data_IF_867973896010
#
_entry.id   IF_867973896010
#
_cell.length_a   1.000
_cell.length_b   1.000
_cell.length_c   1.000
_cell.angle_alpha   90.00
_cell.angle_beta   90.00
_cell.angle_gamma   90.00
#
_symmetry.space_group_name_H-M   'P 1'
#
loop_
_entity.id
_entity.type
_entity.pdbx_description
1 polymer ?
2 water ?
#
# COMPACT_ATOMS: atom_id res chain seq x y z
N UNK A 7 5.27 -29.99 -21.72
CA UNK A 7 6.21 -30.69 -20.85
C UNK A 7 5.83 -30.48 -19.37
N UNK A 8 6.81 -30.12 -18.55
CA UNK A 8 6.58 -29.88 -17.13
C UNK A 8 6.22 -28.43 -16.81
N UNK A 9 6.14 -27.55 -17.81
CA UNK A 9 6.04 -26.13 -17.52
C UNK A 9 4.69 -25.80 -16.88
N UNK A 10 3.61 -26.41 -17.36
CA UNK A 10 2.31 -26.16 -16.77
C UNK A 10 2.21 -26.75 -15.36
N UNK A 11 2.71 -27.97 -15.18
CA UNK A 11 2.71 -28.56 -13.84
C UNK A 11 3.59 -27.74 -12.89
N UNK A 12 4.71 -27.23 -13.38
CA UNK A 12 5.57 -26.40 -12.54
C UNK A 12 4.87 -25.10 -12.18
N UNK A 13 4.10 -24.54 -13.11
CA UNK A 13 3.28 -23.36 -12.81
C UNK A 13 2.38 -23.64 -11.62
N UNK A 14 1.75 -24.82 -11.60
CA UNK A 14 0.90 -25.17 -10.46
C UNK A 14 1.70 -25.37 -9.18
N UNK A 15 2.86 -26.04 -9.26
CA UNK A 15 3.65 -26.25 -8.05
C UNK A 15 4.14 -24.93 -7.48
N UNK A 16 4.50 -23.99 -8.35
CA UNK A 16 4.93 -22.68 -7.90
C UNK A 16 3.78 -21.89 -7.29
N UNK A 17 2.55 -22.04 -7.81
CA UNK A 17 1.41 -21.45 -7.12
C UNK A 17 1.21 -22.09 -5.74
N UNK A 18 1.31 -23.42 -5.66
CA UNK A 18 1.07 -24.13 -4.41
C UNK A 18 2.02 -23.66 -3.32
N UNK A 19 3.30 -23.49 -3.66
CA UNK A 19 4.31 -23.12 -2.67
C UNK A 19 4.60 -21.62 -2.64
N UNK A 20 3.72 -20.80 -3.23
CA UNK A 20 3.93 -19.36 -3.21
C UNK A 20 4.03 -18.78 -1.80
N UNK A 21 3.40 -19.42 -0.82
CA UNK A 21 3.49 -18.95 0.55
C UNK A 21 4.91 -19.10 1.10
N UNK A 22 5.69 -20.03 0.55
CA UNK A 22 7.06 -20.21 1.02
C UNK A 22 7.90 -18.95 0.80
N UNK A 23 7.68 -18.28 -0.33
CA UNK A 23 8.44 -17.06 -0.59
C UNK A 23 8.09 -15.98 0.42
N UNK A 24 6.80 -15.82 0.71
CA UNK A 24 6.37 -14.85 1.71
C UNK A 24 7.00 -15.15 3.07
N UNK A 25 7.00 -16.42 3.48
CA UNK A 25 7.40 -16.71 4.85
C UNK A 25 8.93 -16.84 5.00
N UNK A 26 9.65 -17.20 3.94
CA UNK A 26 11.10 -17.05 3.96
C UNK A 26 11.49 -15.57 3.92
N UNK A 27 10.74 -14.73 3.20
CA UNK A 27 11.05 -13.30 3.26
C UNK A 27 10.83 -12.76 4.68
N UNK A 28 9.78 -13.17 5.36
CA UNK A 28 9.56 -12.76 6.72
C UNK A 28 10.72 -13.17 7.63
N UNK A 29 11.17 -14.38 7.47
CA UNK A 29 12.30 -14.83 8.24
C UNK A 29 13.47 -13.95 7.91
N UNK A 30 13.69 -13.67 6.63
CA UNK A 30 14.87 -12.85 6.40
C UNK A 30 14.76 -11.50 7.10
N UNK A 31 13.54 -10.95 7.18
CA UNK A 31 13.35 -9.67 7.84
C UNK A 31 13.51 -9.81 9.35
N UNK A 32 12.95 -10.87 9.93
CA UNK A 32 13.05 -11.06 11.36
C UNK A 32 14.49 -11.27 11.81
N UNK A 33 15.31 -11.87 10.94
CA UNK A 33 16.72 -12.04 11.23
C UNK A 33 17.53 -10.77 10.99
N UNK A 34 16.95 -9.78 10.30
CA UNK A 34 17.63 -8.52 10.01
C UNK A 34 18.86 -8.74 9.14
N UNK A 35 18.82 -9.75 8.26
CA UNK A 35 19.98 -10.11 7.46
C UNK A 35 20.46 -8.94 6.61
N UNK A 36 19.52 -8.23 5.98
CA UNK A 36 19.89 -7.13 5.08
C UNK A 36 20.66 -6.05 5.83
N UNK A 37 20.20 -5.70 7.03
CA UNK A 37 20.89 -4.62 7.74
C UNK A 37 22.19 -5.09 8.34
N UNK A 38 22.30 -6.35 8.78
CA UNK A 38 23.59 -6.87 9.23
C UNK A 38 24.61 -6.75 8.12
N UNK A 39 24.25 -7.20 6.92
CA UNK A 39 25.20 -7.14 5.80
C UNK A 39 25.49 -5.69 5.42
N UNK A 40 24.45 -4.85 5.39
CA UNK A 40 24.63 -3.45 5.01
C UNK A 40 25.55 -2.74 6.00
N UNK A 41 25.29 -2.90 7.29
CA UNK A 41 26.10 -2.25 8.31
C UNK A 41 27.51 -2.80 8.31
N UNK A 42 27.70 -4.07 7.93
CA UNK A 42 29.06 -4.58 7.85
C UNK A 42 29.88 -3.89 6.77
N UNK A 43 29.23 -3.33 5.74
CA UNK A 43 29.92 -2.64 4.67
C UNK A 43 30.46 -3.52 3.57
N UNK A 44 30.38 -4.84 3.69
CA UNK A 44 30.91 -5.76 2.69
C UNK A 44 30.30 -7.12 2.96
N UNK A 45 30.48 -8.05 2.02
CA UNK A 45 29.85 -9.36 2.12
C UNK A 45 30.40 -10.13 3.31
N UNK A 46 29.63 -11.12 3.78
CA UNK A 46 29.95 -11.85 5.01
C UNK A 46 29.91 -13.36 4.83
N UNK A 47 30.82 -14.05 5.52
CA UNK A 47 30.77 -15.51 5.57
C UNK A 47 29.60 -15.97 6.43
N UNK A 48 29.25 -17.24 6.26
CA UNK A 48 28.16 -17.82 7.05
C UNK A 48 28.42 -17.65 8.55
N UNK A 49 29.64 -17.98 9.02
CA UNK A 49 29.91 -17.87 10.45
C UNK A 49 29.90 -16.40 10.92
N UNK A 50 30.45 -15.50 10.09
CA UNK A 50 30.36 -14.07 10.41
C UNK A 50 28.92 -13.63 10.54
N UNK A 51 28.08 -14.02 9.57
CA UNK A 51 26.65 -13.72 9.64
C UNK A 51 26.04 -14.28 10.91
N UNK A 52 26.36 -15.53 11.23
CA UNK A 52 25.74 -16.26 12.32
C UNK A 52 26.04 -15.59 13.66
N UNK A 53 27.22 -15.04 13.82
CA UNK A 53 27.59 -14.39 15.06
C UNK A 53 26.81 -13.14 15.36
N UNK A 54 26.30 -12.47 14.34
CA UNK A 54 25.64 -11.22 14.56
C UNK A 54 24.14 -11.34 14.64
N UNK A 55 23.64 -12.56 14.63
CA UNK A 55 22.22 -12.74 14.65
C UNK A 55 21.68 -12.53 16.05
N UNK A 56 20.54 -11.87 16.15
CA UNK A 56 19.92 -11.65 17.45
C UNK A 56 19.58 -12.94 18.16
N UNK A 57 19.82 -14.08 17.54
CA UNK A 57 19.61 -15.35 18.20
C UNK A 57 20.78 -15.61 19.06
N UNK A 58 20.86 -16.79 19.64
CA UNK A 58 21.94 -17.02 20.57
C UNK A 58 22.79 -18.15 20.05
N UNK A 59 22.43 -19.40 20.35
CA UNK A 59 23.23 -20.43 19.69
C UNK A 59 22.55 -20.57 18.33
N UNK A 60 23.29 -20.76 17.25
CA UNK A 60 22.66 -20.79 15.95
C UNK A 60 22.87 -22.06 15.16
N UNK A 61 21.81 -22.62 14.63
CA UNK A 61 21.95 -23.78 13.76
C UNK A 61 22.48 -23.28 12.42
N UNK A 62 23.75 -23.56 12.14
CA UNK A 62 24.36 -22.98 10.96
C UNK A 62 23.97 -23.74 9.70
N UNK A 63 23.73 -25.05 9.79
CA UNK A 63 23.20 -25.77 8.63
C UNK A 63 21.89 -25.16 8.16
N UNK A 64 21.00 -24.86 9.12
CA UNK A 64 19.69 -24.32 8.80
C UNK A 64 19.77 -22.89 8.27
N UNK A 65 20.65 -22.09 8.84
CA UNK A 65 20.91 -20.77 8.27
C UNK A 65 21.46 -20.89 6.86
N UNK A 66 22.37 -21.85 6.63
CA UNK A 66 22.90 -22.04 5.29
C UNK A 66 21.77 -22.33 4.30
N UNK A 67 20.82 -23.16 4.71
CA UNK A 67 19.75 -23.52 3.79
C UNK A 67 18.79 -22.34 3.56
N UNK A 68 18.55 -21.55 4.61
CA UNK A 68 17.76 -20.33 4.42
C UNK A 68 18.48 -19.39 3.46
N UNK A 69 19.79 -19.20 3.66
CA UNK A 69 20.56 -18.31 2.78
C UNK A 69 20.54 -18.81 1.34
N UNK A 70 20.65 -20.13 1.16
CA UNK A 70 20.57 -20.71 -0.18
C UNK A 70 19.25 -20.35 -0.85
N UNK A 71 18.15 -20.50 -0.11
CA UNK A 71 16.84 -20.14 -0.65
C UNK A 71 16.76 -18.65 -0.98
N UNK A 72 17.30 -17.80 -0.10
CA UNK A 72 17.25 -16.37 -0.34
C UNK A 72 18.12 -15.96 -1.53
N UNK A 73 19.20 -16.70 -1.78
CA UNK A 73 20.04 -16.40 -2.93
C UNK A 73 19.32 -16.80 -4.21
N UNK A 74 18.68 -17.98 -4.18
CA UNK A 74 17.88 -18.39 -5.32
C UNK A 74 16.74 -17.41 -5.60
N UNK A 75 16.17 -16.81 -4.55
CA UNK A 75 15.17 -15.76 -4.77
C UNK A 75 15.77 -14.49 -5.34
N UNK A 76 17.11 -14.40 -5.43
CA UNK A 76 17.80 -13.23 -5.96
C UNK A 76 17.51 -11.98 -5.12
N UNK A 77 17.34 -12.19 -3.82
CA UNK A 77 17.37 -11.11 -2.83
C UNK A 77 18.74 -10.95 -2.19
N UNK A 78 19.48 -12.04 -1.98
CA UNK A 78 20.85 -11.99 -1.52
C UNK A 78 21.76 -12.67 -2.56
N UNK A 79 23.06 -12.46 -2.40
CA UNK A 79 24.06 -12.97 -3.32
C UNK A 79 25.02 -13.89 -2.58
N UNK A 80 25.63 -14.77 -3.36
CA UNK A 80 26.64 -15.69 -2.86
C UNK A 80 27.81 -15.65 -3.81
N UNK A 81 29.02 -15.47 -3.29
CA UNK A 81 30.19 -15.37 -4.14
C UNK A 81 31.38 -16.06 -3.48
N UNK A 82 32.24 -16.67 -4.30
CA UNK A 82 33.50 -17.22 -3.82
C UNK A 82 34.55 -16.12 -3.91
N UNK A 83 34.98 -15.63 -2.77
CA UNK A 83 36.00 -14.59 -2.69
C UNK A 83 37.09 -15.11 -1.76
N UNK A 84 38.31 -15.18 -2.26
CA UNK A 84 39.43 -15.79 -1.54
C UNK A 84 39.10 -17.20 -1.08
N UNK A 85 38.53 -17.99 -1.99
CA UNK A 85 38.17 -19.35 -1.70
C UNK A 85 37.17 -19.50 -0.56
N UNK A 86 36.55 -18.40 -0.14
CA UNK A 86 35.56 -18.43 0.92
C UNK A 86 34.22 -17.92 0.41
N UNK A 87 33.13 -18.51 0.87
CA UNK A 87 31.80 -18.17 0.35
C UNK A 87 31.21 -17.04 1.18
N UNK A 88 30.86 -15.94 0.51
CA UNK A 88 30.43 -14.72 1.18
C UNK A 88 29.09 -14.25 0.63
N UNK A 89 28.24 -13.79 1.55
CA UNK A 89 26.85 -13.42 1.30
C UNK A 89 26.72 -11.92 1.24
N UNK A 90 26.09 -11.44 0.17
CA UNK A 90 25.90 -10.01 -0.01
C UNK A 90 24.45 -9.68 -0.36
N UNK A 91 24.20 -8.44 -0.75
CA UNK A 91 22.86 -7.97 -1.07
C UNK A 91 22.68 -7.87 -2.58
N UNK A 92 21.60 -8.45 -3.09
CA UNK A 92 21.15 -8.22 -4.45
C UNK A 92 20.41 -6.88 -4.47
N UNK A 93 20.27 -6.25 -5.65
CA UNK A 93 19.66 -4.90 -5.71
C UNK A 93 18.32 -4.82 -4.99
N UNK A 94 17.39 -5.77 -5.21
CA UNK A 94 16.09 -5.66 -4.50
C UNK A 94 16.23 -5.61 -2.99
N UNK A 95 17.29 -6.19 -2.43
CA UNK A 95 17.45 -6.18 -0.99
C UNK A 95 17.59 -4.78 -0.43
N UNK A 96 17.79 -3.78 -1.29
CA UNK A 96 17.84 -2.41 -0.78
C UNK A 96 16.55 -2.07 -0.06
N UNK A 97 15.41 -2.63 -0.50
CA UNK A 97 14.16 -2.31 0.18
C UNK A 97 14.02 -3.01 1.52
N UNK A 98 14.97 -3.86 1.88
CA UNK A 98 15.04 -4.46 3.20
C UNK A 98 15.97 -3.71 4.15
N UNK A 99 16.75 -2.75 3.66
CA UNK A 99 17.63 -1.95 4.51
C UNK A 99 16.83 -0.80 5.11
N UNK A 100 16.89 -0.65 6.44
CA UNK A 100 16.16 0.40 7.12
C UNK A 100 16.80 1.77 6.84
N UNK A 101 16.12 2.82 7.28
CA UNK A 101 16.68 4.13 7.26
C UNK A 101 16.43 4.96 6.02
N UNK A 102 15.50 4.55 5.15
CA UNK A 102 15.10 5.40 4.03
C UNK A 102 13.63 5.17 3.78
N UNK A 103 13.03 6.10 3.00
CA UNK A 103 11.58 6.15 2.89
C UNK A 103 11.00 4.87 2.30
N UNK A 104 11.65 4.32 1.27
CA UNK A 104 11.12 3.17 0.57
C UNK A 104 11.41 1.86 1.28
N UNK A 105 11.92 1.89 2.51
CA UNK A 105 12.16 0.65 3.25
C UNK A 105 10.86 -0.09 3.49
N UNK A 106 10.84 -1.39 3.18
CA UNK A 106 9.61 -2.16 3.18
C UNK A 106 9.48 -3.09 4.38
N UNK A 107 10.32 -2.93 5.40
CA UNK A 107 10.31 -3.87 6.53
C UNK A 107 8.94 -3.88 7.21
N UNK A 108 8.38 -2.70 7.45
CA UNK A 108 7.10 -2.63 8.13
C UNK A 108 5.99 -3.34 7.38
N UNK A 109 5.89 -3.07 6.07
CA UNK A 109 4.89 -3.73 5.24
C UNK A 109 5.05 -5.24 5.28
N UNK A 110 6.28 -5.73 5.10
CA UNK A 110 6.53 -7.17 5.14
C UNK A 110 6.07 -7.77 6.45
N UNK A 111 6.45 -7.14 7.57
CA UNK A 111 6.12 -7.70 8.87
C UNK A 111 4.62 -7.67 9.14
N UNK A 112 3.91 -6.63 8.67
CA UNK A 112 2.47 -6.59 8.89
C UNK A 112 1.74 -7.60 7.98
N UNK A 113 2.10 -7.65 6.71
CA UNK A 113 1.31 -8.47 5.79
C UNK A 113 1.55 -9.96 6.02
N UNK A 114 2.79 -10.36 6.29
CA UNK A 114 3.08 -11.78 6.47
C UNK A 114 2.86 -12.25 7.90
N UNK A 115 2.38 -11.38 8.78
CA UNK A 115 2.00 -11.81 10.12
C UNK A 115 0.95 -12.92 10.02
N UNK A 116 1.08 -13.93 10.88
CA UNK A 116 0.22 -15.09 10.76
C UNK A 116 -1.25 -14.73 10.94
N UNK A 117 -1.56 -13.88 11.92
CA UNK A 117 -2.95 -13.51 12.19
C UNK A 117 -3.55 -12.71 11.05
N UNK A 118 -2.77 -11.85 10.40
CA UNK A 118 -3.28 -11.09 9.26
C UNK A 118 -3.31 -11.91 7.97
N UNK A 119 -2.60 -13.03 7.92
CA UNK A 119 -2.74 -13.98 6.83
C UNK A 119 -3.95 -14.90 7.03
N UNK A 120 -4.35 -15.11 8.28
CA UNK A 120 -5.42 -16.06 8.58
C UNK A 120 -6.71 -15.88 7.76
N UNK A 121 -7.22 -14.67 7.51
CA UNK A 121 -8.48 -14.57 6.75
C UNK A 121 -8.41 -15.24 5.40
N UNK A 122 -7.24 -15.23 4.75
CA UNK A 122 -7.11 -15.79 3.41
C UNK A 122 -7.44 -17.28 3.39
N UNK A 123 -7.27 -17.97 4.52
CA UNK A 123 -7.66 -19.37 4.62
C UNK A 123 -9.18 -19.55 4.62
N UNK A 124 -9.93 -18.48 4.86
CA UNK A 124 -11.38 -18.52 4.92
C UNK A 124 -12.01 -17.84 3.71
N UNK A 125 -11.27 -17.78 2.60
CA UNK A 125 -11.79 -17.20 1.38
C UNK A 125 -13.06 -17.90 0.92
N UNK A 126 -13.19 -19.20 1.22
CA UNK A 126 -14.34 -19.95 0.74
C UNK A 126 -15.60 -19.61 1.49
N UNK A 127 -15.52 -19.66 2.83
CA UNK A 127 -16.64 -19.21 3.65
C UNK A 127 -17.02 -17.78 3.32
N UNK A 128 -16.07 -16.99 2.82
CA UNK A 128 -16.34 -15.64 2.36
C UNK A 128 -17.12 -15.56 1.07
N UNK A 129 -17.30 -16.68 0.36
CA UNK A 129 -18.15 -16.71 -0.81
C UNK A 129 -19.57 -17.18 -0.50
N UNK A 130 -19.79 -17.75 0.69
CA UNK A 130 -21.12 -18.20 1.10
C UNK A 130 -21.75 -17.11 1.94
N UNK A 131 -22.62 -16.32 1.32
CA UNK A 131 -23.41 -15.29 1.99
C UNK A 131 -22.86 -14.59 3.22
N UNK A 134 -20.26 -12.12 6.31
CA UNK A 134 -19.32 -11.81 7.35
C UNK A 134 -17.87 -11.77 6.89
N UNK A 135 -17.13 -10.75 7.34
CA UNK A 135 -15.73 -10.61 6.96
C UNK A 135 -14.94 -11.84 7.38
N UNK A 136 -14.06 -12.31 6.48
CA UNK A 136 -13.23 -13.47 6.78
C UNK A 136 -12.38 -13.27 8.03
N UNK A 137 -12.12 -12.02 8.41
CA UNK A 137 -11.32 -11.77 9.60
C UNK A 137 -11.97 -12.32 10.86
N UNK A 138 -13.29 -12.12 11.01
CA UNK A 138 -13.97 -12.64 12.20
C UNK A 138 -13.95 -14.16 12.22
N UNK A 139 -14.24 -14.79 11.08
CA UNK A 139 -14.17 -16.24 11.01
C UNK A 139 -12.77 -16.75 11.30
N UNK A 140 -11.74 -15.95 11.00
CA UNK A 140 -10.37 -16.38 11.23
C UNK A 140 -9.97 -16.26 12.70
N UNK A 141 -10.20 -15.08 13.30
CA UNK A 141 -9.67 -14.78 14.61
C UNK A 141 -10.71 -14.51 15.68
N UNK A 142 -12.01 -14.54 15.34
CA UNK A 142 -13.06 -14.36 16.32
C UNK A 142 -13.67 -12.98 16.38
N UNK A 158 1.51 0.33 16.63
CA UNK A 158 1.18 -0.84 15.85
C UNK A 158 1.76 -0.77 14.46
N UNK A 159 1.02 -1.29 13.49
CA UNK A 159 1.45 -1.28 12.10
C UNK A 159 1.05 0.02 11.43
N UNK A 160 0.48 0.92 12.19
CA UNK A 160 0.08 2.18 11.62
C UNK A 160 1.28 2.77 10.90
N UNK A 161 2.49 2.41 11.31
CA UNK A 161 3.68 2.86 10.59
C UNK A 161 3.66 2.36 9.14
N UNK A 162 3.10 1.18 8.91
CA UNK A 162 2.96 0.70 7.53
C UNK A 162 2.02 1.59 6.74
N UNK A 163 1.07 2.23 7.42
CA UNK A 163 0.16 3.16 6.76
C UNK A 163 0.72 4.58 6.77
N UNK A 164 1.14 5.06 7.93
CA UNK A 164 1.80 6.35 8.01
C UNK A 164 2.94 6.47 7.02
N UNK A 165 3.73 5.40 6.85
CA UNK A 165 4.77 5.42 5.83
C UNK A 165 4.17 5.40 4.42
N UNK A 166 3.18 4.54 4.20
CA UNK A 166 2.54 4.48 2.88
C UNK A 166 2.02 5.86 2.46
N UNK A 167 1.28 6.53 3.35
CA UNK A 167 0.77 7.86 3.07
C UNK A 167 1.88 8.87 2.88
N UNK A 168 3.05 8.59 3.44
CA UNK A 168 4.24 9.40 3.21
C UNK A 168 4.75 9.23 1.78
N UNK A 169 4.79 8.01 1.26
CA UNK A 169 5.27 7.88 -0.12
C UNK A 169 4.24 8.40 -1.12
N UNK A 170 2.95 8.29 -0.81
CA UNK A 170 1.93 8.79 -1.72
C UNK A 170 2.05 10.32 -1.84
N UNK A 171 2.06 11.00 -0.69
CA UNK A 171 2.14 12.46 -0.70
C UNK A 171 3.37 12.94 -1.47
N UNK A 172 4.52 12.34 -1.18
CA UNK A 172 5.76 12.69 -1.88
C UNK A 172 5.63 12.49 -3.38
N UNK A 173 4.92 11.43 -3.80
CA UNK A 173 4.73 11.26 -5.24
C UNK A 173 3.82 12.36 -5.79
N UNK A 174 2.76 12.69 -5.06
CA UNK A 174 1.82 13.70 -5.52
C UNK A 174 2.56 15.00 -5.80
N UNK A 175 3.37 15.44 -4.84
CA UNK A 175 4.09 16.70 -5.00
C UNK A 175 5.08 16.59 -6.16
N UNK A 176 5.76 15.45 -6.30
CA UNK A 176 6.87 15.45 -7.24
C UNK A 176 6.44 15.04 -8.64
N UNK A 177 5.50 14.12 -8.74
CA UNK A 177 5.19 13.55 -10.04
C UNK A 177 4.04 14.24 -10.74
N UNK A 178 3.04 14.72 -10.00
CA UNK A 178 1.86 15.33 -10.61
C UNK A 178 1.41 16.54 -9.79
N UNK A 179 2.38 17.39 -9.41
CA UNK A 179 2.07 18.52 -8.56
C UNK A 179 1.03 19.46 -9.13
N UNK A 180 0.89 19.48 -10.46
CA UNK A 180 -0.02 20.41 -11.09
C UNK A 180 -1.48 20.17 -10.71
N UNK A 181 -1.81 19.01 -10.14
CA UNK A 181 -3.18 18.81 -9.68
C UNK A 181 -3.55 19.82 -8.60
N UNK A 182 -2.56 20.37 -7.89
CA UNK A 182 -2.84 21.38 -6.88
C UNK A 182 -2.72 22.80 -7.42
N UNK A 183 -2.68 22.96 -8.74
CA UNK A 183 -2.60 24.28 -9.35
C UNK A 183 -3.96 24.95 -9.32
N UNK A 184 -3.95 26.27 -9.32
CA UNK A 184 -5.18 27.03 -9.45
C UNK A 184 -6.02 27.16 -8.20
N UNK A 185 -5.63 26.55 -7.09
CA UNK A 185 -6.41 26.61 -5.86
C UNK A 185 -5.62 27.37 -4.81
N UNK A 186 -6.35 27.91 -3.83
CA UNK A 186 -5.72 28.51 -2.66
C UNK A 186 -6.13 27.84 -1.36
N UNK A 187 -7.14 26.97 -1.37
CA UNK A 187 -7.52 26.21 -0.19
C UNK A 187 -7.71 24.73 -0.54
N UNK A 188 -7.44 23.87 0.43
CA UNK A 188 -7.58 22.45 0.23
C UNK A 188 -7.95 21.80 1.55
N UNK A 189 -8.94 20.91 1.53
CA UNK A 189 -9.32 20.13 2.69
C UNK A 189 -8.93 18.67 2.44
N UNK A 190 -8.23 18.08 3.41
CA UNK A 190 -7.84 16.68 3.38
C UNK A 190 -8.72 15.91 4.36
N UNK A 191 -9.65 15.13 3.81
CA UNK A 191 -10.55 14.31 4.62
C UNK A 191 -9.80 13.10 5.16
N UNK A 192 -9.94 12.86 6.46
CA UNK A 192 -9.37 11.67 7.06
C UNK A 192 -7.87 11.69 7.23
N UNK A 193 -7.24 12.85 7.15
CA UNK A 193 -5.80 12.93 7.31
C UNK A 193 -5.29 12.87 8.72
N UNK A 194 -6.20 12.73 9.69
CA UNK A 194 -5.79 12.55 11.08
C UNK A 194 -5.08 13.78 11.60
N UNK A 195 -3.84 13.57 12.06
CA UNK A 195 -3.06 14.68 12.60
C UNK A 195 -2.67 15.69 11.53
N UNK A 196 -2.61 15.29 10.26
CA UNK A 196 -2.22 16.18 9.19
C UNK A 196 -0.85 15.96 8.63
N UNK A 197 -0.15 14.90 9.06
CA UNK A 197 1.16 14.59 8.51
C UNK A 197 1.15 14.60 6.99
N UNK A 198 0.12 13.98 6.40
CA UNK A 198 0.09 13.82 4.95
C UNK A 198 -0.03 15.17 4.26
N UNK A 199 -1.03 15.96 4.63
CA UNK A 199 -1.32 17.20 3.89
C UNK A 199 -0.25 18.26 4.08
N UNK A 200 0.65 18.11 5.03
CA UNK A 200 1.69 19.13 5.16
C UNK A 200 2.73 19.04 4.06
N UNK A 201 2.87 17.90 3.38
CA UNK A 201 3.65 17.91 2.14
C UNK A 201 3.11 18.94 1.16
N UNK A 202 1.78 18.99 1.01
CA UNK A 202 1.15 20.02 0.19
C UNK A 202 1.42 21.39 0.77
N UNK A 203 1.17 21.54 2.08
CA UNK A 203 1.32 22.85 2.72
C UNK A 203 2.74 23.40 2.58
N UNK A 204 3.74 22.52 2.49
CA UNK A 204 5.14 22.93 2.39
C UNK A 204 5.57 23.16 0.96
N UNK A 205 5.08 22.34 0.02
CA UNK A 205 5.41 22.57 -1.39
C UNK A 205 4.62 23.74 -1.97
N UNK A 206 3.43 24.01 -1.43
CA UNK A 206 2.54 25.05 -1.95
C UNK A 206 2.10 25.93 -0.79
N UNK A 207 2.99 26.82 -0.32
CA UNK A 207 2.61 27.66 0.85
C UNK A 207 1.45 28.60 0.60
N UNK A 208 1.09 28.89 -0.65
CA UNK A 208 -0.10 29.69 -0.92
C UNK A 208 -1.41 28.93 -0.73
N UNK A 209 -1.36 27.61 -0.51
CA UNK A 209 -2.56 26.79 -0.34
C UNK A 209 -2.83 26.65 1.14
N UNK A 210 -3.96 27.17 1.61
CA UNK A 210 -4.38 26.96 2.99
C UNK A 210 -4.92 25.54 3.12
N UNK A 211 -4.23 24.69 3.87
CA UNK A 211 -4.57 23.29 4.00
C UNK A 211 -5.28 23.05 5.33
N UNK A 212 -6.45 22.41 5.26
CA UNK A 212 -7.23 22.06 6.44
C UNK A 212 -7.41 20.54 6.47
N UNK A 213 -7.04 19.93 7.57
CA UNK A 213 -7.33 18.51 7.75
C UNK A 213 -8.70 18.37 8.41
N UNK A 214 -9.44 17.33 8.04
CA UNK A 214 -10.79 17.15 8.56
C UNK A 214 -11.05 15.66 8.76
N UNK A 215 -11.09 15.23 10.02
CA UNK A 215 -11.50 13.86 10.32
C UNK A 215 -13.02 13.80 10.48
N UNK A 216 -13.54 12.73 10.09
CA UNK A 216 -14.99 12.65 10.08
C UNK A 216 -15.52 12.17 11.43
N UNK A 217 -16.69 12.66 11.83
CA UNK A 217 -17.29 12.18 13.08
C UNK A 217 -17.83 10.77 12.88
N UNK A 218 -17.37 9.85 13.72
CA UNK A 218 -17.77 8.45 13.58
C UNK A 218 -18.04 7.83 14.93
N UNK A 219 -18.89 6.80 14.92
CA UNK A 219 -19.32 6.13 16.13
C UNK A 219 -18.27 5.11 16.53
N UNK A 220 -17.98 5.04 17.83
CA UNK A 220 -17.03 4.08 18.37
C UNK A 220 -17.88 3.04 19.09
N UNK A 221 -18.31 2.02 18.35
CA UNK A 221 -19.20 0.99 18.88
C UNK A 221 -18.45 -0.33 19.07
N UNK A 232 -25.76 6.43 6.41
CA UNK A 232 -24.73 6.73 7.40
C UNK A 232 -23.72 7.72 6.84
N UNK A 233 -23.20 7.44 5.64
CA UNK A 233 -22.15 8.26 5.05
C UNK A 233 -22.63 9.69 4.81
N UNK A 234 -23.87 9.85 4.36
CA UNK A 234 -24.36 11.18 4.00
C UNK A 234 -24.31 12.15 5.15
N UNK A 235 -24.78 11.72 6.33
CA UNK A 235 -24.73 12.59 7.50
C UNK A 235 -23.32 12.72 8.05
N UNK A 236 -22.53 11.64 7.99
CA UNK A 236 -21.12 11.72 8.37
C UNK A 236 -20.33 12.72 7.53
N UNK A 237 -20.81 13.07 6.34
CA UNK A 237 -20.11 13.97 5.44
C UNK A 237 -20.82 15.30 5.21
N UNK A 238 -21.89 15.60 5.93
CA UNK A 238 -22.69 16.72 5.46
C UNK A 238 -22.13 18.09 5.84
N UNK A 239 -21.09 18.15 6.68
CA UNK A 239 -20.49 19.41 7.08
C UNK A 239 -19.00 19.48 6.75
N UNK A 240 -18.63 19.04 5.55
CA UNK A 240 -17.22 19.16 5.11
C UNK A 240 -16.88 20.64 4.94
N UNK A 241 -15.75 21.11 5.48
CA UNK A 241 -15.38 22.52 5.32
C UNK A 241 -15.29 22.91 3.85
N UNK A 242 -15.73 24.13 3.55
CA UNK A 242 -15.65 24.62 2.18
C UNK A 242 -14.19 24.85 1.81
N UNK A 243 -13.84 24.50 0.57
CA UNK A 243 -12.49 24.68 0.06
C UNK A 243 -12.55 24.60 -1.45
N UNK A 244 -11.50 25.12 -2.09
CA UNK A 244 -11.38 24.97 -3.55
C UNK A 244 -11.35 23.50 -3.94
N UNK A 245 -10.74 22.65 -3.12
CA UNK A 245 -10.61 21.24 -3.48
C UNK A 245 -10.69 20.36 -2.24
N UNK A 246 -11.28 19.19 -2.40
CA UNK A 246 -11.34 18.18 -1.36
C UNK A 246 -10.47 17.02 -1.82
N UNK A 247 -9.58 16.54 -0.94
CA UNK A 247 -8.74 15.38 -1.24
C UNK A 247 -9.14 14.21 -0.36
N UNK A 248 -9.31 13.05 -0.97
CA UNK A 248 -9.65 11.83 -0.25
C UNK A 248 -8.63 10.76 -0.65
N UNK A 249 -7.68 10.50 0.24
CA UNK A 249 -6.63 9.52 0.03
C UNK A 249 -7.06 8.22 0.69
N UNK A 250 -7.32 7.19 -0.12
CA UNK A 250 -7.65 5.86 0.39
C UNK A 250 -8.86 5.89 1.32
N UNK A 251 -9.89 6.64 0.94
CA UNK A 251 -11.15 6.69 1.68
C UNK A 251 -12.20 5.87 0.94
N UNK A 252 -12.42 6.20 -0.33
CA UNK A 252 -13.56 5.66 -1.07
C UNK A 252 -13.47 4.15 -1.30
N UNK A 253 -12.27 3.56 -1.24
CA UNK A 253 -12.25 2.11 -1.43
C UNK A 253 -12.89 1.36 -0.28
N UNK A 254 -13.20 2.02 0.83
CA UNK A 254 -13.85 1.37 1.96
C UNK A 254 -15.37 1.50 1.94
N UNK A 255 -15.95 2.11 0.92
CA UNK A 255 -17.39 2.34 0.86
C UNK A 255 -17.95 1.75 -0.42
N UNK A 256 -19.19 1.25 -0.33
CA UNK A 256 -19.85 0.74 -1.52
C UNK A 256 -20.28 1.90 -2.42
N UNK A 257 -20.81 1.54 -3.59
CA UNK A 257 -21.09 2.53 -4.63
C UNK A 257 -22.05 3.61 -4.14
N UNK A 258 -23.11 3.22 -3.43
CA UNK A 258 -24.11 4.21 -3.03
C UNK A 258 -23.52 5.23 -2.06
N UNK A 259 -22.84 4.75 -1.02
CA UNK A 259 -22.26 5.66 -0.04
C UNK A 259 -21.18 6.53 -0.67
N UNK A 260 -20.45 6.00 -1.66
CA UNK A 260 -19.51 6.83 -2.39
C UNK A 260 -20.22 7.94 -3.14
N UNK A 261 -21.37 7.63 -3.74
CA UNK A 261 -22.11 8.66 -4.47
C UNK A 261 -22.56 9.76 -3.51
N UNK A 262 -23.06 9.37 -2.34
CA UNK A 262 -23.42 10.37 -1.32
C UNK A 262 -22.23 11.21 -0.91
N UNK A 263 -21.08 10.56 -0.68
CA UNK A 263 -19.86 11.27 -0.31
C UNK A 263 -19.50 12.30 -1.36
N UNK A 264 -19.47 11.86 -2.62
CA UNK A 264 -19.13 12.76 -3.71
C UNK A 264 -20.11 13.92 -3.81
N UNK A 265 -21.38 13.69 -3.53
CA UNK A 265 -22.36 14.77 -3.57
C UNK A 265 -22.08 15.81 -2.49
N UNK A 266 -21.79 15.36 -1.27
CA UNK A 266 -21.38 16.31 -0.23
C UNK A 266 -20.14 17.10 -0.66
N UNK A 267 -19.13 16.40 -1.19
CA UNK A 267 -17.92 17.07 -1.64
C UNK A 267 -18.23 18.11 -2.70
N UNK A 268 -19.09 17.76 -3.65
CA UNK A 268 -19.52 18.72 -4.67
C UNK A 268 -20.13 19.96 -4.05
N UNK A 269 -20.96 19.78 -3.01
CA UNK A 269 -21.48 20.93 -2.29
C UNK A 269 -20.37 21.79 -1.69
N UNK A 270 -19.26 21.19 -1.30
CA UNK A 270 -18.24 21.95 -0.56
C UNK A 270 -17.28 22.76 -1.44
N UNK A 271 -17.31 22.63 -2.76
CA UNK A 271 -16.27 23.26 -3.59
C UNK A 271 -16.94 24.28 -4.52
N UNK A 272 -16.18 25.29 -4.95
CA UNK A 272 -16.76 26.35 -5.78
C UNK A 272 -17.14 25.86 -7.16
N UNK A 273 -18.16 26.52 -7.72
CA UNK A 273 -18.73 26.09 -9.00
C UNK A 273 -17.70 26.18 -10.11
N UNK A 274 -16.88 27.23 -10.11
CA UNK A 274 -16.04 27.48 -11.28
C UNK A 274 -14.81 26.61 -11.29
N UNK A 275 -13.94 26.74 -10.29
CA UNK A 275 -12.70 25.99 -10.30
C UNK A 275 -12.52 25.00 -9.18
N UNK A 276 -13.62 24.41 -8.70
CA UNK A 276 -13.55 23.46 -7.61
C UNK A 276 -13.43 22.03 -8.12
N UNK A 277 -12.83 21.16 -7.30
CA UNK A 277 -12.65 19.79 -7.74
C UNK A 277 -12.40 18.86 -6.57
N UNK A 278 -12.56 17.58 -6.82
CA UNK A 278 -12.27 16.54 -5.84
C UNK A 278 -11.05 15.75 -6.31
N UNK A 279 -10.14 15.47 -5.38
CA UNK A 279 -8.95 14.67 -5.68
C UNK A 279 -9.06 13.38 -4.90
N UNK A 280 -9.23 12.27 -5.62
CA UNK A 280 -9.29 10.94 -5.05
C UNK A 280 -7.95 10.27 -5.28
N UNK A 281 -7.38 9.69 -4.24
CA UNK A 281 -6.20 8.84 -4.39
C UNK A 281 -6.61 7.44 -4.01
N UNK A 282 -6.43 6.50 -4.94
CA UNK A 282 -6.94 5.15 -4.74
C UNK A 282 -6.53 4.31 -5.94
N UNK A 283 -6.52 2.99 -5.75
CA UNK A 283 -6.19 2.07 -6.82
C UNK A 283 -7.15 2.20 -7.99
N UNK A 284 -6.62 2.14 -9.21
CA UNK A 284 -7.40 1.98 -10.43
C UNK A 284 -7.05 0.60 -11.00
N UNK A 285 -8.00 -0.32 -10.93
CA UNK A 285 -7.76 -1.73 -11.26
C UNK A 285 -7.86 -1.94 -12.77
N UNK A 286 -6.81 -2.50 -13.37
CA UNK A 286 -6.84 -2.86 -14.78
C UNK A 286 -6.14 -4.21 -14.92
N UNK A 287 -6.93 -5.28 -14.99
CA UNK A 287 -6.34 -6.62 -15.06
C UNK A 287 -5.65 -6.86 -16.40
N UNK A 288 -5.94 -6.04 -17.40
CA UNK A 288 -5.29 -6.14 -18.70
C UNK A 288 -3.96 -5.42 -18.74
N UNK A 289 -3.61 -4.68 -17.69
CA UNK A 289 -2.39 -3.91 -17.69
C UNK A 289 -1.17 -4.81 -17.56
N UNK A 290 -0.05 -4.34 -18.11
CA UNK A 290 1.23 -4.98 -17.90
C UNK A 290 2.09 -4.24 -16.88
N UNK A 291 1.51 -3.27 -16.18
CA UNK A 291 2.23 -2.56 -15.13
C UNK A 291 2.74 -3.55 -14.07
N UNK A 292 3.96 -3.38 -13.58
CA UNK A 292 4.50 -4.32 -12.57
C UNK A 292 3.63 -4.48 -11.33
N UNK A 293 2.74 -3.53 -11.04
CA UNK A 293 1.92 -3.58 -9.85
C UNK A 293 0.53 -4.16 -10.08
N UNK A 294 0.19 -4.53 -11.32
CA UNK A 294 -1.13 -5.08 -11.62
C UNK A 294 -1.50 -6.20 -10.66
N UNK A 295 -0.57 -7.14 -10.47
CA UNK A 295 -0.83 -8.33 -9.68
C UNK A 295 -1.15 -7.97 -8.23
N UNK A 296 -0.28 -7.17 -7.62
CA UNK A 296 -0.52 -6.78 -6.23
C UNK A 296 -1.78 -5.92 -6.10
N UNK A 297 -2.16 -5.18 -7.15
CA UNK A 297 -3.39 -4.40 -7.04
C UNK A 297 -4.61 -5.31 -6.99
N UNK A 298 -4.61 -6.34 -7.84
CA UNK A 298 -5.68 -7.33 -7.78
C UNK A 298 -5.71 -8.01 -6.40
N UNK A 299 -4.54 -8.36 -5.89
CA UNK A 299 -4.46 -9.02 -4.59
C UNK A 299 -5.05 -8.14 -3.49
N UNK A 300 -4.74 -6.84 -3.52
CA UNK A 300 -5.30 -5.92 -2.53
C UNK A 300 -6.80 -5.79 -2.66
N UNK A 301 -7.34 -5.90 -3.88
CA UNK A 301 -8.80 -5.97 -3.97
C UNK A 301 -9.32 -7.18 -3.21
N UNK A 302 -8.68 -8.34 -3.36
CA UNK A 302 -9.12 -9.52 -2.60
C UNK A 302 -8.97 -9.30 -1.09
N UNK A 303 -7.88 -8.64 -0.68
CA UNK A 303 -7.65 -8.40 0.73
C UNK A 303 -8.73 -7.48 1.32
N UNK A 304 -9.14 -6.46 0.57
CA UNK A 304 -10.27 -5.62 0.97
C UNK A 304 -11.55 -6.43 1.09
N UNK A 305 -11.76 -7.38 0.17
CA UNK A 305 -12.93 -8.25 0.29
C UNK A 305 -12.90 -9.03 1.61
N UNK A 306 -11.73 -9.58 1.95
CA UNK A 306 -11.65 -10.45 3.11
C UNK A 306 -11.77 -9.67 4.42
N UNK A 307 -11.13 -8.50 4.50
CA UNK A 307 -10.98 -7.81 5.76
C UNK A 307 -12.03 -6.72 6.01
N UNK A 308 -12.27 -5.85 5.03
CA UNK A 308 -13.18 -4.74 5.26
C UNK A 308 -14.52 -4.90 4.57
N UNK A 309 -14.59 -5.61 3.45
CA UNK A 309 -15.76 -5.58 2.62
C UNK A 309 -15.74 -4.49 1.57
N UNK A 310 -14.65 -3.72 1.45
CA UNK A 310 -14.52 -2.75 0.39
C UNK A 310 -14.07 -3.40 -0.91
N UNK A 311 -13.68 -2.56 -1.86
CA UNK A 311 -13.20 -3.06 -3.13
C UNK A 311 -12.27 -2.04 -3.78
N UNK A 312 -11.51 -2.49 -4.76
CA UNK A 312 -10.76 -1.61 -5.65
C UNK A 312 -11.44 -1.58 -7.00
N UNK A 313 -11.62 -0.39 -7.53
CA UNK A 313 -12.50 -0.18 -8.68
C UNK A 313 -11.69 -0.07 -9.97
N UNK A 314 -12.28 -0.55 -11.06
CA UNK A 314 -11.73 -0.34 -12.38
C UNK A 314 -11.94 1.11 -12.81
N UNK A 315 -11.27 1.48 -13.91
CA UNK A 315 -11.48 2.80 -14.49
C UNK A 315 -12.94 3.01 -14.86
N UNK A 316 -13.58 1.99 -15.45
CA UNK A 316 -14.99 2.07 -15.80
C UNK A 316 -15.87 2.25 -14.57
N UNK A 317 -15.55 1.55 -13.48
CA UNK A 317 -16.33 1.70 -12.26
C UNK A 317 -16.18 3.12 -11.70
N UNK A 318 -14.97 3.66 -11.72
CA UNK A 318 -14.78 5.04 -11.30
C UNK A 318 -15.57 5.99 -12.19
N UNK A 319 -15.55 5.76 -13.51
CA UNK A 319 -16.30 6.59 -14.43
C UNK A 319 -17.79 6.58 -14.10
N UNK A 320 -18.39 5.39 -14.01
CA UNK A 320 -19.81 5.27 -13.73
C UNK A 320 -20.16 5.87 -12.38
N UNK A 321 -19.29 5.71 -11.40
CA UNK A 321 -19.58 6.22 -10.07
C UNK A 321 -19.52 7.75 -10.04
N UNK A 322 -18.53 8.33 -10.74
CA UNK A 322 -18.41 9.78 -10.77
C UNK A 322 -19.56 10.39 -11.56
N UNK A 323 -19.89 9.81 -12.72
CA UNK A 323 -21.03 10.30 -13.49
C UNK A 323 -22.33 10.15 -12.71
N UNK A 324 -22.50 9.02 -12.01
CA UNK A 324 -23.69 8.81 -11.20
C UNK A 324 -23.80 9.80 -10.05
N UNK A 325 -22.68 10.35 -9.60
CA UNK A 325 -22.72 11.38 -8.58
C UNK A 325 -23.13 12.74 -9.15
N UNK A 326 -23.45 12.82 -10.44
CA UNK A 326 -23.76 14.09 -11.04
C UNK A 326 -22.55 14.95 -11.36
N UNK A 327 -21.37 14.35 -11.42
CA UNK A 327 -20.18 15.11 -11.75
C UNK A 327 -20.07 15.28 -13.26
N UNK A 328 -19.29 16.27 -13.67
CA UNK A 328 -19.18 16.51 -15.10
C UNK A 328 -18.03 15.75 -15.73
N UNK A 329 -16.90 15.58 -15.04
CA UNK A 329 -15.82 14.87 -15.71
C UNK A 329 -14.83 14.26 -14.74
N UNK A 330 -13.83 13.58 -15.30
CA UNK A 330 -12.77 13.00 -14.48
C UNK A 330 -11.53 12.79 -15.35
N UNK A 331 -10.40 12.62 -14.66
CA UNK A 331 -9.11 12.40 -15.30
C UNK A 331 -8.24 11.57 -14.37
N UNK A 332 -7.69 10.47 -14.90
CA UNK A 332 -6.84 9.57 -14.12
C UNK A 332 -5.39 9.87 -14.46
N UNK A 333 -4.56 10.01 -13.43
CA UNK A 333 -3.13 10.19 -13.57
C UNK A 333 -2.41 9.05 -12.86
N UNK A 334 -1.49 8.41 -13.55
CA UNK A 334 -0.66 7.38 -12.96
C UNK A 334 0.54 8.01 -12.27
N UNK A 335 0.85 7.49 -11.08
CA UNK A 335 2.03 7.91 -10.34
C UNK A 335 2.82 6.65 -9.98
N UNK A 336 4.06 6.84 -9.52
CA UNK A 336 4.91 5.73 -9.11
C UNK A 336 4.52 5.25 -7.71
N UNK A 337 3.28 4.79 -7.61
CA UNK A 337 2.74 4.29 -6.36
C UNK A 337 1.68 3.25 -6.69
N UNK A 338 1.25 2.52 -5.67
CA UNK A 338 0.22 1.51 -5.88
C UNK A 338 -1.09 2.18 -6.28
N UNK A 339 -1.45 3.29 -5.62
CA UNK A 339 -2.64 4.04 -5.96
C UNK A 339 -2.40 4.92 -7.20
N UNK A 340 -3.49 5.29 -7.84
CA UNK A 340 -3.47 6.32 -8.85
C UNK A 340 -4.24 7.54 -8.33
N UNK A 341 -4.33 8.58 -9.18
CA UNK A 341 -4.99 9.83 -8.83
C UNK A 341 -6.16 10.04 -9.77
N UNK A 342 -7.32 10.28 -9.20
CA UNK A 342 -8.52 10.60 -9.96
C UNK A 342 -8.88 12.04 -9.62
N UNK A 343 -8.72 12.94 -10.59
CA UNK A 343 -9.30 14.27 -10.50
C UNK A 343 -10.74 14.18 -10.98
N UNK A 344 -11.68 14.58 -10.13
CA UNK A 344 -13.09 14.55 -10.47
C UNK A 344 -13.64 15.98 -10.45
N UNK A 345 -14.23 16.39 -11.57
CA UNK A 345 -14.74 17.74 -11.72
C UNK A 345 -16.25 17.73 -11.57
N UNK A 346 -16.78 18.37 -10.54
CA UNK A 346 -18.21 18.29 -10.25
C UNK A 346 -19.05 19.26 -11.06
N UNK A 347 -18.46 20.32 -11.61
CA UNK A 347 -19.23 21.30 -12.39
C UNK A 347 -18.61 21.50 -13.77
#
# INVERSE_FOLDING_TARGET
MEVKKDNLSSQAKLWNFIYGFAESLVLKCAVQLDLANIIHNNGTSMTLSELSSRLPSQPVNEDALYRVMRYLVHMKLFTKASIDGELRYGLAPPAKFLVKGWDKCMVGSILAITDKDFMAPWHYLKDGLAGESGTAFEKALGMNIWGYMAEHPEKNQLFNEAMANDSRLIMSALVKECGNIFNGITTLVDVGGGTGTAVRNIANAFPHIKCTVYDLPHVIADSPGYSEVHCVAGDMFKFIPKADAIMMKCILHDWDDKECIEILKRCKEAVPIEGGKVIIVDIVLNVQSEHPYTKMRLTLDLDMMLNTGGKERTEEEWKNLIHDAGYKGHKITQITAVQSVIEAYPY
#
